data_IF_749783635653
#
_entry.id   IF_749783635653
#
_cell.length_a   1.000
_cell.length_b   1.000
_cell.length_c   1.000
_cell.angle_alpha   90.00
_cell.angle_beta   90.00
_cell.angle_gamma   90.00
#
_symmetry.space_group_name_H-M   'P 1'
#
loop_
_entity.id
_entity.type
_entity.pdbx_description
1 polymer ?
#
# COMPACT_ATOMS: atom_id res chain seq x y z
N UNK A 1 16.39 10.34 14.69
CA UNK A 1 17.68 9.30 14.59
C UNK A 1 17.08 8.10 14.17
N UNK A 2 18.00 8.33 12.82
CA UNK A 2 17.61 7.15 12.28
C UNK A 2 18.79 6.38 12.00
N UNK A 3 18.06 4.68 12.38
CA UNK A 3 19.45 3.69 12.26
C UNK A 3 19.89 2.93 10.64
N UNK A 4 20.23 3.22 9.91
CA UNK A 4 20.83 2.86 8.60
C UNK A 4 21.60 1.55 8.98
N UNK A 5 21.36 0.18 8.28
CA UNK A 5 22.57 -0.55 8.17
C UNK A 5 23.14 -0.64 7.04
N UNK A 6 23.96 -0.27 6.88
CA UNK A 6 25.12 -0.44 5.54
C UNK A 6 25.13 -1.92 4.87
N UNK A 7 25.18 -1.74 3.70
CA UNK A 7 24.99 -2.69 2.72
C UNK A 7 26.73 -2.63 2.46
N UNK A 8 27.55 -3.47 2.87
CA UNK A 8 29.18 -3.61 2.49
C UNK A 8 28.81 -4.19 1.12
N UNK A 9 29.27 -3.91 -0.06
CA UNK A 9 29.47 -4.19 -0.83
C UNK A 9 31.12 -4.34 -1.28
N UNK A 10 31.73 -5.42 -1.43
CA UNK A 10 32.78 -5.70 -1.78
C UNK A 10 33.22 -6.15 -2.98
N UNK A 11 33.82 -5.46 -4.06
CA UNK A 11 34.08 -5.88 -5.34
C UNK A 11 35.19 -6.31 -5.71
N UNK A 12 35.25 -7.78 -4.98
CA UNK A 12 36.00 -9.01 -5.64
C UNK A 12 35.83 -10.22 -5.37
N UNK A 13 34.61 -10.68 -5.73
CA UNK A 13 34.59 -12.18 -6.32
C UNK A 13 33.29 -12.51 -7.18
N UNK A 14 34.50 -12.76 -8.73
CA UNK A 14 34.08 -13.78 -9.42
C UNK A 14 34.16 -14.89 -8.80
N UNK A 15 32.90 -15.43 -8.56
CA UNK A 15 32.76 -16.59 -9.18
C UNK A 15 31.20 -17.16 -9.76
N UNK A 16 31.56 -18.22 -10.56
CA UNK A 16 30.94 -18.96 -11.29
C UNK A 16 29.96 -19.84 -10.44
N UNK A 17 28.53 -19.67 -10.14
CA UNK A 17 28.16 -20.92 -8.76
C UNK A 17 26.59 -20.82 -9.42
N UNK A 18 26.75 -21.72 -10.94
CA UNK A 18 24.94 -22.30 -10.87
C UNK A 18 24.58 -23.02 -9.44
N UNK A 19 24.07 -22.44 -8.52
CA UNK A 19 23.49 -23.03 -7.17
C UNK A 19 22.03 -22.85 -7.37
N UNK A 20 21.13 -23.31 -7.20
CA UNK A 20 19.74 -23.27 -5.96
C UNK A 20 18.17 -22.32 -6.38
N UNK A 21 17.88 -23.15 -6.71
CA UNK A 21 15.78 -22.46 -6.83
C UNK A 21 15.97 -22.18 -5.49
N UNK A 22 15.46 -20.78 -5.40
CA UNK A 22 15.04 -20.26 -3.58
C UNK A 22 15.61 -19.08 -3.54
N UNK A 23 15.29 -18.31 -4.70
CA UNK A 23 15.68 -16.95 -4.12
C UNK A 23 14.19 -16.58 -3.32
N UNK A 24 14.22 -16.67 -1.70
CA UNK A 24 12.76 -16.33 -1.37
C UNK A 24 12.13 -15.39 -1.34
N UNK A 25 11.17 -15.35 -2.53
CA UNK A 25 10.25 -14.34 -2.66
C UNK A 25 9.99 -13.79 -1.46
N UNK A 26 10.36 -13.19 -0.27
CA UNK A 26 10.73 -12.44 0.49
C UNK A 26 9.64 -10.91 0.14
N UNK A 27 8.62 -10.90 0.44
CA UNK A 27 7.67 -9.61 0.60
C UNK A 27 8.60 -8.22 0.86
N UNK A 28 8.70 -6.86 0.40
CA UNK A 28 9.58 -6.08 0.97
C UNK A 28 8.86 -5.95 2.68
N UNK A 29 9.18 -5.18 3.51
CA UNK A 29 9.13 -5.08 4.75
C UNK A 29 8.38 -4.07 4.84
N UNK A 30 8.07 -2.65 3.55
CA UNK A 30 7.35 -1.47 3.26
C UNK A 30 6.87 -1.81 2.02
N UNK A 31 5.51 -0.68 2.11
CA UNK A 31 5.15 -0.82 0.43
C UNK A 31 4.81 1.36 0.54
N UNK A 32 5.34 1.78 -0.11
CA UNK A 32 5.21 2.97 -0.56
C UNK A 32 4.61 4.04 -1.62
N UNK A 33 3.44 4.72 -1.79
CA UNK A 33 3.20 5.36 -2.95
C UNK A 33 3.24 7.13 -3.26
N UNK A 34 4.01 7.09 -3.98
CA UNK A 34 4.25 8.76 -4.09
C UNK A 34 3.37 9.85 -5.15
N UNK A 35 3.05 10.96 -4.74
CA UNK A 35 2.40 11.62 -5.41
C UNK A 35 3.21 12.78 -5.42
N UNK A 36 2.56 13.55 -6.61
CA UNK A 36 3.57 14.90 -6.95
C UNK A 36 2.75 15.27 -8.18
N UNK A 37 2.93 16.44 -9.03
CA UNK A 37 2.25 17.16 -10.06
C UNK A 37 0.95 16.48 -10.13
N UNK A 38 0.05 16.05 -9.77
CA UNK A 38 -1.23 15.87 -10.07
C UNK A 38 -1.07 14.53 -10.36
N UNK A 39 -0.70 13.73 -10.07
CA UNK A 39 -0.19 12.16 -10.76
C UNK A 39 0.08 11.07 -8.73
N UNK A 40 0.05 10.29 -9.37
CA UNK A 40 0.49 8.97 -8.51
C UNK A 40 1.42 8.47 -9.59
N UNK A 41 2.33 8.66 -8.69
CA UNK A 41 4.06 7.27 -9.55
C UNK A 41 3.64 6.53 -9.02
N UNK A 42 3.70 5.40 -10.04
CA UNK A 42 3.88 3.59 -9.84
C UNK A 42 5.18 2.62 -9.25
N UNK A 43 5.32 2.15 -8.85
CA UNK A 43 6.60 1.81 -8.97
C UNK A 43 6.53 0.88 -10.00
N UNK A 44 7.70 0.81 -10.77
CA UNK A 44 8.26 0.25 -11.51
C UNK A 44 8.18 -1.84 -11.29
N UNK A 45 7.49 -2.29 -11.87
CA UNK A 45 6.88 -3.58 -11.44
C UNK A 45 5.69 -4.12 -11.75
N UNK A 46 4.83 -2.99 -12.40
CA UNK A 46 3.29 -3.75 -12.90
C UNK A 46 3.34 -4.42 -13.50
N UNK A 47 2.19 -5.46 -12.95
CA UNK A 47 2.08 -6.64 -13.97
C UNK A 47 1.23 -6.69 -15.25
N UNK A 48 1.02 -5.00 -15.84
CA UNK A 48 1.23 -4.87 -17.38
C UNK A 48 2.31 -4.38 -18.03
N UNK A 49 2.47 -4.99 -19.04
CA UNK A 49 4.03 -4.92 -19.79
C UNK A 49 3.46 -3.68 -20.57
N UNK A 50 3.67 -2.58 -20.21
CA UNK A 50 3.67 -1.24 -20.96
C UNK A 50 5.33 -0.49 -21.03
N UNK A 51 5.97 -0.67 -22.56
CA UNK A 51 7.03 0.21 -22.91
C UNK A 51 6.69 1.42 -22.57
N UNK A 52 6.02 2.24 -22.64
CA UNK A 52 5.74 3.64 -22.28
C UNK A 52 6.33 4.14 -20.89
N UNK A 53 6.86 5.59 -20.92
CA UNK A 53 7.72 6.25 -19.95
C UNK A 53 6.39 6.92 -19.25
N UNK A 54 4.76 6.94 -19.71
CA UNK A 54 3.85 7.42 -19.08
C UNK A 54 3.35 6.16 -18.06
N UNK A 55 3.28 5.18 -18.58
CA UNK A 55 2.41 3.79 -17.86
C UNK A 55 3.29 3.70 -16.12
N UNK A 56 4.13 4.54 -15.64
CA UNK A 56 4.84 4.47 -14.63
C UNK A 56 4.08 5.62 -13.59
N UNK A 57 2.47 6.41 -14.45
CA UNK A 57 2.11 6.94 -13.29
C UNK A 57 0.84 7.13 -14.23
N UNK A 58 -0.50 6.81 -12.78
CA UNK A 58 -1.70 7.81 -12.95
C UNK A 58 -2.25 9.11 -12.70
N UNK A 59 -3.30 9.59 -12.87
CA UNK A 59 -4.33 10.69 -12.33
C UNK A 59 -4.49 10.57 -10.91
N UNK A 60 -4.15 11.63 -10.10
CA UNK A 60 -4.43 11.78 -8.84
C UNK A 60 -5.67 11.85 -8.77
N UNK A 61 -6.32 10.86 -7.88
CA UNK A 61 -8.11 10.64 -7.17
C UNK A 61 -7.96 11.97 -6.17
N UNK A 62 -9.16 12.21 -6.48
CA UNK A 62 -10.10 13.33 -5.48
C UNK A 62 -9.37 12.78 -3.88
N UNK A 63 -9.78 11.36 -3.68
CA UNK A 63 -9.61 10.81 -2.52
C UNK A 63 -8.83 9.38 -3.15
N UNK A 64 -7.95 9.19 -2.08
CA UNK A 64 -7.14 7.99 -2.30
C UNK A 64 -7.30 6.89 -1.33
N UNK A 65 -7.61 5.98 -1.08
CA UNK A 65 -7.53 4.52 -0.44
C UNK A 65 -6.42 3.35 0.06
N UNK A 66 -6.27 3.04 0.91
CA UNK A 66 -5.26 2.35 1.41
C UNK A 66 -5.66 1.01 2.15
N UNK A 67 -5.74 -0.59 1.65
CA UNK A 67 -6.40 -1.44 1.86
C UNK A 67 -5.11 -2.10 2.28
N UNK A 68 -4.99 -2.63 3.72
CA UNK A 68 -3.91 -3.55 4.32
C UNK A 68 -4.66 -4.78 4.62
N UNK A 69 -4.53 -5.94 3.49
CA UNK A 69 -5.34 -7.54 3.86
C UNK A 69 -4.21 -8.08 4.04
N UNK A 70 -3.54 -8.09 6.25
CA UNK A 70 -2.77 -8.03 6.75
C UNK A 70 -2.51 -10.40 6.60
N UNK A 71 -3.69 -10.69 6.45
CA UNK A 71 -3.31 -12.06 6.24
C UNK A 71 -3.06 -12.70 5.20
N UNK A 72 -2.83 -12.17 4.25
CA UNK A 72 -2.39 -11.95 2.66
C UNK A 72 -1.28 -11.57 2.48
N UNK A 73 -0.66 -10.93 3.61
CA UNK A 73 0.39 -9.57 2.99
C UNK A 73 0.38 -9.00 2.42
N UNK A 74 -0.96 -8.15 1.83
CA UNK A 74 -1.23 -7.39 0.43
C UNK A 74 -1.39 -6.02 1.04
N UNK A 75 -0.94 -4.98 0.52
CA UNK A 75 -1.53 -3.65 0.14
C UNK A 75 -1.74 -2.92 -0.82
N UNK A 76 -3.13 -2.74 -0.93
CA UNK A 76 -3.57 -2.08 -2.45
C UNK A 76 -4.18 -0.87 -1.89
N UNK A 77 -3.78 0.22 -2.83
CA UNK A 77 -3.75 1.01 -3.05
C UNK A 77 -4.94 1.81 -4.22
N UNK A 78 -6.11 2.43 -4.20
CA UNK A 78 -7.43 3.01 -5.41
C UNK A 78 -8.32 3.99 -5.01
N UNK A 79 -8.38 4.70 -6.05
CA UNK A 79 -9.67 5.12 -6.21
C UNK A 79 -10.92 5.23 -5.42
N UNK A 80 -10.72 5.97 -3.70
CA UNK A 80 -12.10 6.04 -3.35
C UNK A 80 -13.17 6.09 -3.19
N UNK A 81 -13.46 6.83 -4.58
CA UNK A 81 -14.41 7.30 -5.14
C UNK A 81 -14.82 6.31 -6.07
N UNK A 82 -14.26 6.17 -7.26
CA UNK A 82 -14.75 4.94 -7.96
C UNK A 82 -14.62 3.44 -7.67
N UNK A 83 -13.51 3.25 -6.21
CA UNK A 83 -13.62 1.85 -5.91
C UNK A 83 -12.38 1.17 -7.07
N UNK A 84 -11.69 1.88 -7.84
CA UNK A 84 -10.74 1.38 -9.02
C UNK A 84 -9.16 1.20 -8.28
N UNK A 85 -8.91 0.51 -8.56
CA UNK A 85 -7.62 0.27 -8.09
C UNK A 85 -6.64 0.27 -8.99
N UNK A 86 -5.42 1.25 -8.26
CA UNK A 86 -4.21 2.09 -8.72
C UNK A 86 -3.33 0.79 -8.83
N UNK A 87 -2.66 0.93 -7.67
CA UNK A 87 -1.77 -0.40 -7.51
C UNK A 87 -2.36 -1.59 -6.35
N UNK A 88 -0.81 -2.32 -6.17
CA UNK A 88 -0.93 -3.39 -5.42
C UNK A 88 0.06 -4.29 -5.34
N UNK A 89 0.76 -4.46 -4.06
CA UNK A 89 2.11 -5.34 -3.70
C UNK A 89 1.90 -6.19 -2.42
N UNK A 90 2.56 -7.17 -2.77
CA UNK A 90 2.86 -7.74 -1.15
C UNK A 90 4.22 -6.49 -0.58
N UNK A 91 3.64 -7.21 1.03
CA UNK A 91 4.34 -6.24 2.49
C UNK A 91 4.54 -7.69 3.27
N UNK A 92 5.56 -7.86 3.95
CA UNK A 92 5.93 -8.99 4.99
C UNK A 92 4.87 -8.18 6.26
N UNK A 93 4.05 -9.12 6.89
CA UNK A 93 3.45 -8.73 8.02
C UNK A 93 4.09 -9.40 9.23
N UNK A 94 4.99 -10.16 9.14
CA UNK A 94 5.53 -10.79 10.33
C UNK A 94 5.27 -10.04 11.52
N UNK A 95 5.17 -8.85 11.29
CA UNK A 95 5.28 -7.60 12.81
C UNK A 95 4.30 -7.04 12.23
N UNK A 96 3.81 -5.97 13.55
CA UNK A 96 2.95 -4.56 13.06
C UNK A 96 3.14 -4.00 11.61
N UNK A 97 2.32 -3.63 11.02
CA UNK A 97 2.67 -2.96 9.69
C UNK A 97 2.17 -0.98 10.26
N UNK A 98 2.05 -0.20 10.47
CA UNK A 98 1.83 1.01 10.67
C UNK A 98 1.84 1.52 9.60
N UNK A 99 0.31 2.67 9.57
CA UNK A 99 0.46 3.75 8.17
C UNK A 99 1.45 5.27 8.67
N UNK A 100 2.09 5.52 7.32
CA UNK A 100 2.93 6.88 7.41
C UNK A 100 2.76 7.37 6.48
N UNK A 101 2.90 8.57 6.57
CA UNK A 101 2.66 9.88 5.52
C UNK A 101 4.00 10.47 5.44
N UNK A 102 4.30 11.50 4.29
CA UNK A 102 5.54 11.31 4.31
C UNK A 102 5.26 12.74 3.42
N UNK A 103 5.74 14.03 3.75
CA UNK A 103 5.41 15.13 3.55
C UNK A 103 6.96 15.92 2.81
N UNK A 104 7.12 15.97 1.18
CA UNK A 104 8.50 16.81 0.94
C UNK A 104 7.65 17.88 0.03
N UNK A 105 9.03 19.26 0.62
CA UNK A 105 8.51 20.68 0.19
C UNK A 105 8.17 21.91 1.44
N UNK A 106 7.35 22.89 0.95
CA UNK A 106 6.80 24.08 2.21
C UNK A 106 5.61 24.24 1.99
N UNK A 107 4.66 22.87 1.80
CA UNK A 107 3.18 23.04 1.69
C UNK A 107 2.65 22.47 2.99
N UNK A 108 1.41 23.45 2.88
CA UNK A 108 0.62 23.31 4.51
C UNK A 108 0.01 21.98 4.10
N UNK A 109 -0.41 21.41 5.44
CA UNK A 109 -1.22 20.07 5.62
C UNK A 109 -2.24 20.77 6.81
N UNK A 110 -3.18 20.13 6.25
CA UNK A 110 -4.21 19.87 7.16
C UNK A 110 -5.10 18.81 7.11
N UNK A 111 -4.47 18.41 8.78
CA UNK A 111 -5.32 17.02 9.23
C UNK A 111 -7.19 17.17 9.56
N UNK A 112 -7.71 16.75 8.12
CA UNK A 112 -8.92 16.38 9.12
C UNK A 112 -9.36 15.65 10.13
N UNK A 113 -10.40 15.77 11.13
CA UNK A 113 -10.31 15.22 12.19
C UNK A 113 -11.16 13.79 11.63
N UNK A 114 -10.75 12.64 12.49
CA UNK A 114 -11.52 11.45 11.94
C UNK A 114 -13.15 11.82 12.29
N UNK A 115 -13.38 11.22 11.01
CA UNK A 115 -15.12 11.07 10.71
C UNK A 115 -15.35 9.40 11.45
N UNK A 116 -15.94 9.72 13.06
CA UNK A 116 -15.89 8.21 12.64
C UNK A 116 -17.31 7.36 12.48
N UNK A 117 -16.93 5.73 12.34
CA UNK A 117 -18.29 5.36 11.00
C UNK A 117 -19.61 5.24 11.95
N UNK A 118 -20.15 5.65 11.61
CA UNK A 118 -22.13 5.76 11.65
C UNK A 118 -22.22 4.48 12.62
N UNK A 119 -22.63 4.45 13.35
CA UNK A 119 -23.14 3.02 14.45
C UNK A 119 -24.20 2.57 13.55
N UNK A 120 -23.65 1.37 13.40
CA UNK A 120 -24.86 0.46 12.61
C UNK A 120 -26.50 1.11 13.12
N UNK A 121 -27.57 0.95 12.51
CA UNK A 121 -28.99 1.33 13.75
C UNK A 121 -29.08 -0.38 14.36
N UNK A 122 -29.35 -0.42 15.18
CA UNK A 122 -29.74 -1.77 16.11
C UNK A 122 -30.89 -1.95 15.43
N UNK A 123 -30.82 -3.56 14.54
CA UNK A 123 -31.89 -3.46 14.47
C UNK A 123 -33.26 -3.80 15.98
N UNK A 124 -33.95 -3.54 15.91
CA UNK A 124 -35.28 -2.60 16.78
C UNK A 124 -35.73 -4.24 16.83
N UNK A 125 -35.68 -5.46 17.68
CA UNK A 125 -36.17 -6.53 17.75
C UNK A 125 -37.88 -6.37 17.34
N UNK A 126 -38.04 -7.14 16.58
CA UNK A 126 -39.63 -7.45 16.30
C UNK A 126 -40.47 -8.01 17.52
N UNK A 127 -41.74 -7.33 18.36
CA UNK A 127 -42.28 -7.92 18.92
C UNK A 127 -42.61 -9.07 18.71
N UNK A 128 -42.21 -10.28 19.88
CA UNK A 128 -42.79 -11.24 19.46
C UNK A 128 -44.23 -11.79 19.50
N UNK A 129 -45.14 -12.20 18.52
CA UNK A 129 -46.70 -12.55 18.21
C UNK A 129 -46.44 -13.51 19.69
N UNK A 130 -47.73 -13.29 20.30
CA UNK A 130 -48.29 -14.37 21.46
C UNK A 130 -49.63 -14.33 21.17
N UNK A 131 -50.00 -15.61 21.33
CA UNK A 131 -51.55 -15.91 20.71
C UNK A 131 -51.69 -16.65 19.85
N UNK A 132 -52.16 -17.66 19.62
CA UNK A 132 -53.78 -18.70 19.97
C UNK A 132 -53.04 -20.04 19.71
#
# INVERSE_FOLDING_TARGET
TSVSFPCRYDPDSGHDSGAEDGTVDASPPYAFLTIGMGKVLLPQGSPLPSRDPAAGTAPLPSRLGVCLDYERGRVSFYDAVSFRSLWECGVDCSGPVCPAFCFVGGGGLHLQELVPSRPEPKVLGLPGHKGE
#
